data_IF_557152762682
#
_entry.id   IF_557152762682
#
_cell.length_a   1.000
_cell.length_b   1.000
_cell.length_c   1.000
_cell.angle_alpha   90.00
_cell.angle_beta   90.00
_cell.angle_gamma   90.00
#
_symmetry.space_group_name_H-M   'P 1'
#
loop_
_entity.id
_entity.type
_entity.pdbx_description
1 polymer ?
#
# COMPACT_ATOMS: atom_id res chain seq x y z
N UNK A 1 2.96 12.12 1.21
CA UNK A 1 3.77 12.20 -0.62
C UNK A 1 4.13 13.43 -0.20
N UNK A 2 5.94 13.09 -0.66
CA UNK A 2 6.75 14.43 -0.73
C UNK A 2 6.62 15.11 -1.53
N UNK A 3 7.19 13.84 -3.26
CA UNK A 3 8.13 14.52 -4.41
C UNK A 3 6.87 15.67 -5.08
N UNK A 4 6.98 16.02 -5.92
CA UNK A 4 6.43 17.61 -6.89
C UNK A 4 5.62 16.89 -7.49
N UNK A 5 4.47 17.01 -7.45
CA UNK A 5 3.68 16.41 -8.98
C UNK A 5 4.22 16.65 -9.86
N UNK A 6 4.63 17.81 -10.34
CA UNK A 6 5.38 17.50 -11.72
C UNK A 6 6.74 16.36 -12.69
N UNK A 7 7.04 15.29 -11.20
CA UNK A 7 7.92 14.72 -11.77
C UNK A 7 7.31 13.32 -11.52
N UNK A 8 5.46 13.42 -11.57
CA UNK A 8 4.96 11.99 -11.89
C UNK A 8 4.44 12.31 -13.20
N UNK A 9 4.95 11.18 -14.19
CA UNK A 9 4.27 11.27 -15.37
C UNK A 9 2.89 10.79 -15.56
N UNK A 10 1.99 10.07 -14.81
CA UNK A 10 0.78 9.46 -14.68
C UNK A 10 0.10 10.35 -13.42
N UNK A 11 -0.32 11.27 -13.60
CA UNK A 11 -1.17 11.86 -12.55
C UNK A 11 -2.66 11.17 -12.17
N UNK A 12 -2.71 9.41 -12.69
CA UNK A 12 -4.12 9.30 -12.03
C UNK A 12 -2.97 7.69 -11.37
N UNK A 13 -1.82 7.83 -11.28
CA UNK A 13 -1.40 6.09 -10.77
C UNK A 13 0.12 7.07 -10.23
N UNK A 14 0.88 5.95 -9.34
CA UNK A 14 2.02 6.31 -8.68
C UNK A 14 1.73 6.13 -6.87
N UNK A 15 0.05 6.49 -6.33
CA UNK A 15 -0.15 6.42 -5.51
C UNK A 15 -0.35 5.26 -4.54
N UNK A 16 -1.82 5.06 -3.69
CA UNK A 16 -1.53 3.46 -2.85
C UNK A 16 -2.98 2.86 -3.45
N UNK A 17 -3.10 1.62 -3.60
CA UNK A 17 -4.02 0.66 -3.34
C UNK A 17 -4.67 0.39 -2.29
N UNK A 18 -5.82 0.05 -1.40
CA UNK A 18 -6.16 -0.27 -0.64
C UNK A 18 -6.98 -1.07 -1.01
N UNK A 19 -6.98 -2.35 -0.37
CA UNK A 19 -8.10 -3.20 -0.66
C UNK A 19 -9.20 -3.28 0.32
N UNK A 20 -10.53 -3.94 -0.03
CA UNK A 20 -11.29 -4.10 1.42
C UNK A 20 -11.31 -5.72 2.26
N UNK A 21 -9.97 -6.05 1.72
CA UNK A 21 -9.97 -7.41 2.39
C UNK A 21 -8.99 -7.42 3.67
N UNK A 22 -9.01 -7.65 4.30
CA UNK A 22 -7.64 -7.66 5.56
C UNK A 22 -7.16 -9.51 5.33
N UNK A 23 -6.14 -9.51 5.47
CA UNK A 23 -5.29 -10.48 5.87
C UNK A 23 -6.05 -11.37 6.68
N UNK A 24 -5.57 -12.93 6.48
CA UNK A 24 -6.78 -13.72 7.23
C UNK A 24 -5.60 -13.67 8.43
N UNK A 25 -6.24 -14.07 9.71
CA UNK A 25 -5.33 -14.05 10.99
C UNK A 25 -4.22 -15.21 11.26
N UNK A 26 -4.59 -16.52 10.56
CA UNK A 26 -4.25 -17.18 10.51
C UNK A 26 -2.82 -17.10 9.33
N UNK A 27 -2.64 -16.61 8.46
CA UNK A 27 -1.57 -16.08 7.68
C UNK A 27 -0.01 -15.71 8.27
N UNK A 28 0.84 -16.49 7.86
CA UNK A 28 2.34 -15.46 8.31
C UNK A 28 2.22 -14.49 7.60
N UNK A 29 3.57 -13.68 8.22
CA UNK A 29 3.95 -12.77 8.10
C UNK A 29 4.43 -12.78 6.80
N UNK A 30 4.94 -13.50 6.57
CA UNK A 30 5.74 -13.90 4.71
C UNK A 30 4.78 -13.89 4.00
N UNK A 31 3.70 -14.70 4.33
CA UNK A 31 2.79 -15.30 3.28
C UNK A 31 1.56 -14.09 2.87
N UNK A 32 2.12 -12.53 3.69
CA UNK A 32 0.19 -11.83 3.35
C UNK A 32 1.37 -10.48 3.08
N UNK A 33 2.59 -10.58 3.31
CA UNK A 33 3.76 -9.62 2.52
C UNK A 33 4.41 -9.87 1.09
N UNK A 34 4.62 -11.40 0.87
CA UNK A 34 5.70 -11.40 0.23
C UNK A 34 5.45 -12.60 -1.17
N UNK A 35 4.25 -13.25 -0.53
CA UNK A 35 3.89 -14.09 -1.67
C UNK A 35 2.47 -13.69 -2.59
N UNK A 36 2.75 -12.57 -3.82
CA UNK A 36 2.26 -12.12 -4.52
C UNK A 36 0.75 -12.68 -5.12
N UNK A 37 1.37 -14.15 -5.71
CA UNK A 37 0.59 -14.68 -6.30
C UNK A 37 -0.16 -15.18 -5.45
N UNK A 38 -0.41 -15.81 -4.34
CA UNK A 38 -1.64 -16.13 -3.69
C UNK A 38 -2.50 -15.01 -3.17
N UNK A 39 -1.82 -13.80 -2.72
CA UNK A 39 -2.30 -12.39 -2.40
C UNK A 39 -3.26 -12.05 -3.56
N UNK A 40 -2.81 -12.24 -4.78
CA UNK A 40 -4.03 -11.71 -5.94
C UNK A 40 -5.16 -13.13 -6.29
N UNK A 41 -4.69 -14.39 -5.98
CA UNK A 41 -5.59 -15.19 -5.95
C UNK A 41 -6.33 -15.16 -4.87
N UNK A 42 -6.15 -15.19 -4.08
CA UNK A 42 -6.80 -14.71 -2.35
C UNK A 42 -7.93 -13.44 -2.75
N UNK A 43 -7.45 -12.50 -3.07
CA UNK A 43 -8.52 -11.13 -3.45
C UNK A 43 -9.09 -11.52 -4.52
N UNK A 44 -8.89 -11.72 -5.88
CA UNK A 44 -9.41 -12.50 -6.64
C UNK A 44 -11.30 -13.30 -5.64
N UNK A 45 -10.95 -14.15 -5.20
CA UNK A 45 -11.54 -15.25 -4.52
C UNK A 45 -12.86 -14.67 -3.39
N UNK A 46 -12.05 -13.75 -3.10
CA UNK A 46 -13.26 -12.39 -2.04
C UNK A 46 -13.28 -11.40 -2.99
N UNK A 47 -13.47 -11.66 -4.29
CA UNK A 47 -13.88 -10.49 -4.80
C UNK A 47 -13.63 -9.35 -4.31
N UNK A 48 -12.44 -8.86 -4.08
CA UNK A 48 -12.43 -7.69 -3.27
C UNK A 48 -11.89 -6.79 -4.22
N UNK A 49 -12.59 -5.65 -3.37
CA UNK A 49 -12.81 -4.32 -4.06
C UNK A 49 -11.51 -3.31 -3.61
N UNK A 50 -11.08 -2.51 -4.60
CA UNK A 50 -9.84 -1.90 -4.74
C UNK A 50 -9.97 -0.25 -4.71
N UNK A 51 -9.57 0.64 -3.51
CA UNK A 51 -9.43 1.78 -3.39
C UNK A 51 -8.19 2.24 -4.27
N UNK A 52 -8.18 3.20 -5.13
CA UNK A 52 -6.93 3.66 -5.89
C UNK A 52 -7.00 5.29 -5.37
N UNK A 53 -5.75 5.40 -4.57
CA UNK A 53 -5.66 6.52 -4.22
C UNK A 53 -4.42 7.50 -4.96
N UNK A 54 -4.92 7.79 -6.03
CA UNK A 54 -3.60 8.95 -6.85
C UNK A 54 -2.50 9.19 -5.84
N UNK A 55 -1.31 9.47 -6.35
CA UNK A 55 -0.81 10.59 -5.94
C UNK A 55 -0.68 11.61 -6.18
N UNK A 56 -0.30 12.46 -4.77
CA UNK A 56 -0.27 13.74 -4.76
C UNK A 56 0.57 14.34 -4.25
N UNK A 57 1.29 15.17 -4.15
CA UNK A 57 2.52 16.20 -3.38
C UNK A 57 1.57 16.37 -2.56
N UNK A 58 1.90 16.48 -1.32
CA UNK A 58 1.76 17.12 0.25
C UNK A 58 0.11 16.21 0.36
N UNK A 59 -0.41 15.28 -0.50
CA UNK A 59 -1.42 14.27 0.39
C UNK A 59 -0.81 13.67 1.20
N UNK A 60 -2.12 13.28 2.29
CA UNK A 60 -1.84 12.35 3.33
C UNK A 60 -2.65 11.28 3.36
N UNK A 61 -2.48 9.87 3.86
CA UNK A 61 -3.53 8.92 3.45
C UNK A 61 -3.45 7.92 4.40
N UNK A 62 -4.49 8.33 5.79
CA UNK A 62 -4.91 7.06 6.86
C UNK A 62 -5.79 5.85 6.64
N UNK A 63 -5.22 4.77 6.93
CA UNK A 63 -5.84 3.29 6.50
C UNK A 63 -5.52 2.39 7.49
N UNK A 64 -6.45 1.54 7.64
CA UNK A 64 -5.48 0.46 8.55
C UNK A 64 -5.08 -0.53 7.76
N UNK A 65 -4.24 -0.88 8.02
CA UNK A 65 -3.24 -1.27 7.64
C UNK A 65 -2.65 -2.97 7.85
N UNK A 66 -4.17 -3.40 8.10
CA UNK A 66 -4.85 -4.63 8.71
C UNK A 66 -4.89 -5.31 6.90
N UNK A 67 -5.57 -4.16 6.29
CA UNK A 67 -6.32 -4.82 4.87
C UNK A 67 -4.82 -4.48 4.19
N UNK A 68 -5.08 -5.59 2.41
CA UNK A 68 -4.06 -6.01 1.65
C UNK A 68 -3.98 -4.13 1.42
N UNK A 69 -2.99 -3.96 0.67
CA UNK A 69 -2.54 -2.81 0.26
C UNK A 69 -1.13 -2.75 -0.70
N UNK A 70 -0.98 -2.12 -1.78
CA UNK A 70 0.92 -1.81 -2.27
C UNK A 70 0.22 -0.63 -2.78
N UNK A 71 1.67 -0.16 -3.29
CA UNK A 71 2.08 0.72 -3.95
C UNK A 71 1.58 0.84 -5.32
N UNK A 72 1.03 1.41 -6.01
CA UNK A 72 0.57 1.56 -7.42
C UNK A 72 1.67 1.91 -8.56
N UNK A 73 1.90 1.45 -9.30
CA UNK A 73 2.66 1.93 -10.46
C UNK A 73 3.16 3.09 -10.46
N UNK A 74 4.75 2.82 -10.50
CA UNK A 74 5.39 3.74 -10.33
C UNK A 74 5.88 4.49 -11.64
N UNK A 75 5.40 5.81 -12.03
CA UNK A 75 6.11 6.53 -13.21
C UNK A 75 7.14 7.62 -13.43
N UNK A 76 7.86 7.85 -12.62
CA UNK A 76 8.08 9.58 -12.03
C UNK A 76 9.52 9.55 -13.49
N UNK A 77 9.66 10.76 -13.39
CA UNK A 77 10.77 11.48 -13.84
C UNK A 77 12.24 10.63 -13.53
N UNK A 78 13.00 10.53 -14.06
CA UNK A 78 14.35 10.08 -13.64
C UNK A 78 15.31 11.29 -13.26
N UNK A 79 16.02 11.03 -12.08
CA UNK A 79 16.98 11.94 -11.74
C UNK A 79 16.75 11.51 -10.19
N UNK A 80 17.72 12.00 -9.11
CA UNK A 80 17.39 12.13 -7.99
C UNK A 80 16.66 12.63 -7.37
N UNK A 81 16.53 14.25 -7.52
CA UNK A 81 15.43 15.23 -7.32
C UNK A 81 13.73 14.35 -7.71
N UNK A 82 13.69 13.48 -8.45
CA UNK A 82 12.10 13.04 -9.03
C UNK A 82 12.06 11.82 -8.25
N UNK A 83 12.57 11.44 -7.68
CA UNK A 83 12.44 10.01 -6.88
C UNK A 83 10.82 10.11 -6.18
N UNK A 84 10.06 9.15 -6.12
CA UNK A 84 8.94 9.01 -5.69
C UNK A 84 9.13 9.33 -3.92
N UNK A 85 9.29 9.81 -3.18
CA UNK A 85 9.35 9.53 -1.41
C UNK A 85 7.97 10.03 -0.89
N UNK A 86 7.41 9.05 0.25
CA UNK A 86 6.54 9.47 1.11
C UNK A 86 6.98 9.11 2.42
N UNK A 87 6.16 9.58 3.44
CA UNK A 87 6.52 9.26 5.01
C UNK A 87 5.34 8.30 5.16
N UNK A 88 5.94 7.24 6.20
CA UNK A 88 5.02 6.45 6.82
C UNK A 88 5.01 6.39 8.14
N UNK A 89 4.24 6.89 8.64
CA UNK A 89 3.71 6.64 10.19
C UNK A 89 2.74 5.25 10.51
N UNK A 90 4.03 4.61 11.42
CA UNK A 90 2.72 3.43 11.88
C UNK A 90 2.63 3.49 13.40
N UNK A 91 1.49 3.44 13.86
CA UNK A 91 0.32 3.57 14.99
C UNK A 91 -0.27 2.98 15.37
N UNK A 92 -0.83 2.89 16.38
CA UNK A 92 -1.74 2.16 17.06
C UNK A 92 -1.29 0.89 18.00
N UNK A 93 -2.82 0.22 18.43
CA UNK A 93 -1.79 -0.70 19.36
C UNK A 93 -1.70 -2.14 19.10
N UNK A 94 -0.54 -2.81 19.32
CA UNK A 94 -0.18 -3.97 19.03
C UNK A 94 -0.89 -5.20 19.96
N UNK A 95 -1.15 -5.82 19.78
CA UNK A 95 -1.69 -7.11 20.32
C UNK A 95 -0.30 -7.86 20.12
N UNK A 96 -0.25 -8.22 22.00
CA UNK A 96 0.94 -8.73 21.93
C UNK A 96 0.46 -10.39 22.73
N UNK A 97 1.19 -11.18 21.50
CA UNK A 97 0.55 -12.73 21.75
C UNK A 97 1.42 -12.82 22.97
N UNK A 98 1.12 -13.00 24.31
CA UNK A 98 1.39 -13.92 25.87
C UNK A 98 1.68 -15.07 25.43
N UNK A 99 2.89 -15.20 25.22
CA UNK A 99 3.93 -16.56 25.33
C UNK A 99 3.41 -17.03 26.75
N UNK A 100 2.69 -18.16 26.30
CA UNK A 100 2.89 -18.69 27.96
C UNK A 100 3.47 -20.08 27.81
#
# INVERSE_FOLDING_TARGET
WITPDEYNNDKNRGGLKVYDVPAPENWSFDRYNTNAKEIYKFLEEKKAKCENIPYQFNRAVLFNSAYFHETDKIDFKSGYESRRINITYLFGTRKIKKIN
#
